data_IF_440418985379
#
_entry.id   IF_440418985379
#
_cell.length_a   1.000
_cell.length_b   1.000
_cell.length_c   1.000
_cell.angle_alpha   90.00
_cell.angle_beta   90.00
_cell.angle_gamma   90.00
#
_symmetry.space_group_name_H-M   'P 1'
#
loop_
_entity.id
_entity.type
_entity.pdbx_description
1 polymer ?
#
# COMPACT_ATOMS: atom_id res chain seq x y z
N UNK A 1 28.33 30.07 17.34
CA UNK A 1 28.40 28.84 17.48
C UNK A 1 27.19 27.77 17.54
N UNK A 2 26.84 27.31 16.15
CA UNK A 2 25.34 26.57 16.47
C UNK A 2 25.97 25.21 17.68
N UNK A 3 25.37 25.27 18.76
CA UNK A 3 25.06 23.50 19.20
C UNK A 3 24.13 23.11 18.33
N UNK A 4 24.49 22.20 17.56
CA UNK A 4 24.02 20.79 17.44
C UNK A 4 23.77 19.75 18.45
N UNK A 5 22.96 20.25 19.30
CA UNK A 5 21.64 19.08 19.83
C UNK A 5 22.07 17.79 19.29
N UNK A 6 22.58 16.35 19.71
CA UNK A 6 23.06 15.51 19.53
C UNK A 6 21.70 14.74 19.44
N UNK A 7 21.31 14.32 18.33
CA UNK A 7 20.27 13.50 17.77
C UNK A 7 20.00 12.07 18.78
N UNK A 8 19.02 12.27 19.38
CA UNK A 8 18.71 11.18 20.72
C UNK A 8 18.62 9.90 19.68
N UNK A 9 19.66 8.96 19.81
CA UNK A 9 19.57 7.62 18.62
C UNK A 9 19.17 6.61 19.41
N UNK A 10 18.79 7.04 20.61
CA UNK A 10 18.29 5.79 21.77
C UNK A 10 17.04 4.84 21.33
N UNK A 11 16.00 5.12 20.58
CA UNK A 11 14.59 5.03 20.68
C UNK A 11 14.49 3.98 20.11
N UNK A 12 15.06 4.15 18.92
CA UNK A 12 14.58 2.66 17.47
C UNK A 12 16.43 2.87 16.77
N UNK A 13 16.54 1.60 16.93
CA UNK A 13 18.09 1.76 16.74
C UNK A 13 17.81 0.52 15.38
N UNK A 14 18.64 0.87 14.23
CA UNK A 14 18.65 -0.12 12.87
C UNK A 14 19.17 -1.62 13.24
N UNK A 15 18.50 -2.54 12.82
CA UNK A 15 19.37 -3.77 13.05
C UNK A 15 18.92 -4.38 11.66
N UNK A 16 19.75 -5.74 11.45
CA UNK A 16 19.60 -6.78 10.48
C UNK A 16 18.36 -7.30 10.07
N UNK A 17 17.64 -7.36 11.52
CA UNK A 17 16.25 -7.09 11.46
C UNK A 17 14.92 -6.30 11.07
N UNK A 18 15.13 -5.15 11.12
CA UNK A 18 14.44 -4.02 11.11
C UNK A 18 15.09 -3.10 12.40
N UNK A 19 14.17 -1.92 12.27
CA UNK A 19 13.99 -1.00 13.29
C UNK A 19 13.61 -1.83 14.70
N UNK A 20 14.59 -1.51 15.94
CA UNK A 20 14.52 -2.12 17.01
C UNK A 20 14.11 -1.12 18.16
N UNK A 21 13.02 -1.23 19.13
CA UNK A 21 12.51 -0.52 19.87
C UNK A 21 13.02 -0.97 21.33
N UNK A 22 14.48 -0.97 21.98
CA UNK A 22 14.94 -2.13 23.43
C UNK A 22 13.74 -1.71 24.52
N UNK A 23 13.51 -0.61 24.59
CA UNK A 23 12.47 -0.12 25.65
C UNK A 23 11.63 -0.77 25.43
N UNK A 24 10.64 -1.17 24.48
CA UNK A 24 9.12 -1.53 24.14
C UNK A 24 9.14 -2.83 23.83
N UNK A 25 10.19 -3.66 23.97
CA UNK A 25 10.22 -4.93 23.30
C UNK A 25 10.08 -5.38 21.79
N UNK A 26 9.89 -4.86 20.66
CA UNK A 26 9.41 -4.99 19.70
C UNK A 26 10.09 -4.37 18.43
N UNK A 27 9.99 -5.15 17.24
CA UNK A 27 10.32 -4.35 15.83
C UNK A 27 9.18 -3.51 15.15
N UNK A 28 9.45 -2.67 14.37
CA UNK A 28 9.10 -2.08 13.53
C UNK A 28 9.25 -2.81 12.08
N UNK A 29 8.41 -3.22 11.54
CA UNK A 29 8.35 -3.30 10.08
C UNK A 29 9.48 -4.34 9.88
N UNK A 30 9.85 -5.38 10.83
CA UNK A 30 10.86 -6.54 10.57
C UNK A 30 11.24 -6.93 8.92
N UNK A 31 11.99 -7.54 9.00
CA UNK A 31 12.45 -8.10 7.34
C UNK A 31 12.54 -9.50 7.22
N UNK A 32 12.23 -9.67 8.71
CA UNK A 32 12.25 -11.04 8.79
C UNK A 32 11.57 -11.52 10.18
N UNK A 33 11.14 -12.81 10.33
CA UNK A 33 10.04 -13.05 11.75
C UNK A 33 10.84 -12.69 12.99
N UNK A 34 10.05 -12.45 13.96
CA UNK A 34 10.45 -12.29 15.59
C UNK A 34 9.32 -11.98 16.09
N UNK A 35 9.97 -12.02 17.82
CA UNK A 35 8.89 -12.26 18.36
C UNK A 35 7.56 -11.72 18.48
N UNK A 36 7.99 -9.92 18.67
CA UNK A 36 6.59 -9.01 18.28
C UNK A 36 6.78 -7.99 17.27
N UNK A 37 6.10 -7.82 16.40
CA UNK A 37 6.27 -6.92 14.98
C UNK A 37 4.94 -6.21 15.39
N UNK A 38 5.81 -4.88 15.94
CA UNK A 38 4.30 -3.48 15.12
C UNK A 38 4.44 -2.99 13.66
N UNK A 39 3.34 -3.50 13.02
CA UNK A 39 4.04 -3.91 11.72
C UNK A 39 2.31 -2.58 11.12
N UNK A 40 3.49 -1.39 10.09
CA UNK A 40 3.01 -0.10 9.64
C UNK A 40 1.74 -0.74 8.53
N UNK A 41 1.62 -1.65 7.71
CA UNK A 41 0.72 -1.71 7.00
C UNK A 41 0.71 -3.33 6.13
N UNK A 42 0.29 -4.14 5.76
CA UNK A 42 0.48 -5.67 5.26
C UNK A 42 0.37 -5.91 4.38
N UNK A 43 1.68 -5.47 3.50
CA UNK A 43 3.18 -5.52 2.43
C UNK A 43 3.55 -6.52 3.27
N UNK A 44 4.22 -7.52 1.90
CA UNK A 44 5.11 -8.57 2.35
C UNK A 44 6.56 -8.14 3.44
N UNK A 45 6.77 -6.87 2.80
CA UNK A 45 7.99 -6.24 3.28
C UNK A 45 8.12 -5.70 4.57
N UNK A 46 6.80 -5.58 4.97
CA UNK A 46 6.35 -4.63 6.40
C UNK A 46 6.15 -5.85 7.32
N UNK A 47 5.22 -6.71 6.67
CA UNK A 47 4.51 -7.78 7.92
C UNK A 47 5.08 -9.17 7.33
N UNK A 48 6.47 -9.77 7.51
CA UNK A 48 6.77 -10.76 7.36
C UNK A 48 5.95 -12.48 7.80
N UNK A 49 5.69 -13.35 7.08
CA UNK A 49 5.20 -14.33 7.65
C UNK A 49 5.61 -14.83 8.78
N UNK A 50 5.00 -15.34 9.81
CA UNK A 50 5.55 -16.41 11.24
C UNK A 50 6.38 -15.73 12.03
N UNK A 51 5.72 -14.23 12.41
CA UNK A 51 5.74 -13.92 13.87
C UNK A 51 5.72 -14.36 14.45
N UNK A 52 5.94 -14.06 15.91
CA UNK A 52 4.55 -14.35 16.83
C UNK A 52 3.62 -14.10 17.24
N UNK A 53 3.63 -12.69 17.21
CA UNK A 53 2.56 -11.36 17.42
C UNK A 53 2.71 -10.23 16.53
N UNK A 54 1.64 -10.03 15.70
CA UNK A 54 1.76 -8.73 14.93
C UNK A 54 1.23 -7.53 15.81
N UNK A 55 1.43 -6.71 16.00
CA UNK A 55 1.00 -5.24 16.56
C UNK A 55 0.28 -4.29 15.60
N UNK A 56 -0.61 -4.12 14.81
CA UNK A 56 -1.29 -3.48 13.71
C UNK A 56 -2.25 -2.74 14.13
N UNK A 57 -3.30 -2.29 13.01
CA UNK A 57 -4.37 -2.05 12.75
C UNK A 57 -5.48 -3.26 12.94
N UNK A 58 -6.45 -3.25 13.01
CA UNK A 58 -7.87 -4.04 12.58
C UNK A 58 -7.72 -4.35 11.57
N UNK A 59 -7.78 -3.42 10.31
CA UNK A 59 -7.94 -3.32 8.70
C UNK A 59 -6.72 -4.24 8.16
N UNK A 60 -5.36 -3.79 8.85
CA UNK A 60 -4.10 -4.84 8.51
C UNK A 60 -3.74 -5.92 9.61
N UNK A 61 -4.50 -6.31 10.52
CA UNK A 61 -5.32 -7.62 11.15
C UNK A 61 -5.69 -8.82 10.23
N UNK A 62 -6.87 -7.86 9.47
CA UNK A 62 -7.65 -8.68 8.91
C UNK A 62 -7.46 -8.89 7.17
N UNK A 63 -6.03 -7.76 7.12
CA UNK A 63 -5.36 -8.81 5.48
C UNK A 63 -4.00 -9.44 5.81
N UNK A 64 -3.52 -9.30 7.22
CA UNK A 64 -2.64 -10.63 7.41
C UNK A 64 -3.50 -11.69 7.05
N UNK A 65 -4.13 -11.80 8.33
CA UNK A 65 -5.30 -13.04 8.50
C UNK A 65 -5.65 -13.62 7.32
N UNK A 66 -6.21 -12.85 6.11
CA UNK A 66 -7.01 -13.29 4.91
C UNK A 66 -5.47 -13.54 3.71
N UNK A 67 -4.14 -13.04 4.23
CA UNK A 67 -2.99 -13.66 3.47
C UNK A 67 -2.50 -14.38 3.78
N UNK A 68 -1.99 -14.97 5.57
CA UNK A 68 -1.37 -16.03 6.15
C UNK A 68 -2.31 -17.39 7.17
N UNK A 69 -3.59 -17.02 7.20
CA UNK A 69 -4.32 -17.49 7.95
C UNK A 69 -4.95 -16.82 8.75
N UNK A 70 -6.63 -17.72 9.18
CA UNK A 70 -7.46 -16.89 10.39
C UNK A 70 -6.33 -16.77 12.00
N UNK A 71 -5.58 -17.83 11.94
CA UNK A 71 -5.21 -18.08 12.98
C UNK A 71 -3.72 -16.72 13.55
N UNK A 72 -3.44 -16.48 12.43
CA UNK A 72 -2.11 -14.94 13.00
C UNK A 72 -2.87 -14.41 14.08
N UNK A 73 -1.84 -14.47 15.30
CA UNK A 73 -1.47 -13.64 16.45
C UNK A 73 -1.66 -11.97 16.13
N UNK A 74 -2.77 -11.13 15.77
CA UNK A 74 -2.45 -9.93 15.68
C UNK A 74 -3.31 -9.35 17.12
N UNK A 75 -2.38 -8.47 17.68
CA UNK A 75 -3.14 -7.40 18.69
C UNK A 75 -3.67 -6.05 17.92
N UNK A 76 -4.60 -5.88 17.81
CA UNK A 76 -4.73 -4.42 16.95
C UNK A 76 -5.50 -3.43 18.18
N UNK A 77 -4.56 -2.28 17.23
CA UNK A 77 -4.45 -0.89 18.19
C UNK A 77 -5.97 0.21 17.35
N UNK A 78 -6.26 0.78 18.02
CA UNK A 78 -7.40 1.68 17.62
C UNK A 78 -6.55 2.63 17.04
N UNK A 79 -6.98 3.94 16.31
CA UNK A 79 -6.37 5.06 15.67
C UNK A 79 -6.16 6.43 16.87
N UNK A 80 -5.44 6.82 17.01
CA UNK A 80 -5.46 7.37 17.77
C UNK A 80 -4.73 7.06 19.72
N UNK A 81 -4.93 5.75 20.14
CA UNK A 81 -5.26 5.48 21.24
C UNK A 81 -3.61 5.06 21.39
N UNK A 82 -3.82 5.17 22.82
CA UNK A 82 -2.32 4.74 23.10
C UNK A 82 -1.88 3.34 24.36
N UNK A 83 -1.29 2.67 23.66
CA UNK A 83 -0.64 1.39 24.70
C UNK A 83 0.51 1.67 25.08
N UNK A 84 0.79 1.15 26.16
CA UNK A 84 2.16 0.83 26.58
C UNK A 84 2.73 -0.81 26.42
N UNK A 85 4.19 -0.27 25.76
CA UNK A 85 5.13 -1.45 25.49
C UNK A 85 6.12 -1.22 26.70
N UNK A 86 6.45 -1.95 27.43
CA UNK A 86 7.88 -1.76 28.28
C UNK A 86 7.96 -0.52 29.05
N UNK A 87 8.59 0.48 28.48
CA UNK A 87 9.15 1.74 29.13
C UNK A 87 8.47 2.97 28.04
N UNK A 88 7.72 2.48 26.77
CA UNK A 88 7.30 3.23 25.89
C UNK A 88 5.55 3.54 25.75
N UNK A 89 5.52 4.28 25.29
CA UNK A 89 3.88 4.42 24.92
C UNK A 89 3.66 4.89 23.53
N UNK A 90 2.78 3.71 22.49
CA UNK A 90 2.89 3.70 21.31
C UNK A 90 1.27 4.03 20.56
N UNK A 91 0.91 4.95 19.76
CA UNK A 91 -0.10 5.20 19.41
C UNK A 91 0.20 4.91 17.48
N UNK A 92 -1.62 4.56 16.69
CA UNK A 92 -1.26 4.40 15.07
C UNK A 92 -2.01 5.41 14.68
N UNK A 93 -1.67 5.41 13.69
CA UNK A 93 -2.36 7.18 13.10
C UNK A 93 -2.37 6.70 11.65
N UNK A 94 -3.48 7.41 10.93
CA UNK A 94 -3.41 6.77 9.43
C UNK A 94 -2.09 7.21 8.39
N UNK A 95 -1.71 6.19 7.32
CA UNK A 95 -0.43 6.42 6.50
C UNK A 95 -1.18 7.02 5.38
N UNK A 96 -2.26 6.48 4.62
CA UNK A 96 -2.41 6.92 3.71
C UNK A 96 -2.66 6.39 2.60
N UNK A 97 -1.88 5.41 2.39
CA UNK A 97 -0.90 4.24 1.84
C UNK A 97 -1.74 2.97 1.24
N UNK A 98 -2.19 2.31 2.19
CA UNK A 98 -3.21 1.02 1.73
C UNK A 98 -4.37 0.77 3.23
N UNK A 99 -5.78 0.64 2.91
CA UNK A 99 -6.13 0.08 4.19
C UNK A 99 -5.72 -0.08 5.67
N UNK A 100 -5.97 0.22 6.37
CA UNK A 100 -5.24 -0.04 7.83
C UNK A 100 -4.06 0.36 8.02
N UNK A 101 -2.58 1.31 6.95
CA UNK A 101 -1.76 1.48 6.71
C UNK A 101 -1.75 2.98 7.98
N UNK A 102 -0.32 2.56 9.07
CA UNK A 102 -0.45 2.98 10.02
C UNK A 102 1.00 3.94 10.20
N UNK A 103 1.02 5.13 10.75
CA UNK A 103 2.19 5.56 11.38
C UNK A 103 2.42 5.06 12.86
N UNK A 104 3.36 5.02 13.08
CA UNK A 104 3.75 4.48 14.49
C UNK A 104 4.32 5.17 15.40
N UNK A 105 3.73 6.54 16.43
CA UNK A 105 4.03 7.32 16.73
C UNK A 105 4.54 6.68 18.33
N UNK A 106 5.68 6.95 19.13
CA UNK A 106 6.34 6.35 19.72
C UNK A 106 6.64 7.87 20.97
N UNK A 107 6.38 7.29 22.38
CA UNK A 107 7.21 8.38 23.00
C UNK A 107 7.84 7.40 24.40
N UNK A 108 8.55 8.21 24.72
CA UNK A 108 8.85 6.84 26.17
C UNK A 108 8.60 7.24 27.62
N UNK A 109 8.31 6.72 28.42
CA UNK A 109 7.57 7.23 29.72
C UNK A 109 8.28 7.78 30.21
N UNK A 110 9.54 8.25 30.52
CA UNK A 110 10.14 9.14 31.83
C UNK A 110 10.80 10.27 30.27
N UNK A 111 9.61 10.77 29.38
CA UNK A 111 9.73 11.96 28.12
C UNK A 111 10.91 11.84 27.64
N UNK A 112 11.35 12.65 26.64
CA UNK A 112 12.30 12.92 25.32
C UNK A 112 11.50 12.99 23.76
N UNK A 113 11.98 12.74 22.85
CA UNK A 113 11.67 13.36 21.82
C UNK A 113 10.77 12.17 21.63
N UNK A 114 9.91 13.03 20.90
CA UNK A 114 8.71 11.75 19.79
C UNK A 114 8.92 11.61 18.85
N UNK A 115 8.77 10.37 18.42
CA UNK A 115 9.23 9.29 16.83
C UNK A 115 8.22 9.10 16.55
N UNK A 116 8.31 8.99 15.32
CA UNK A 116 7.19 8.92 14.45
C UNK A 116 7.97 8.29 13.19
N UNK A 117 7.31 6.89 12.68
CA UNK A 117 7.79 6.12 11.24
C UNK A 117 6.43 5.96 10.73
N UNK A 118 6.65 6.83 9.24
CA UNK A 118 5.50 6.70 8.64
C UNK A 118 5.01 4.69 8.25
N UNK A 119 6.12 4.18 8.01
CA UNK A 119 5.96 3.40 7.13
C UNK A 119 5.97 3.39 5.77
N UNK A 120 4.80 2.77 4.21
CA UNK A 120 4.97 3.84 3.31
C UNK A 120 3.40 4.18 3.44
N UNK A 121 3.57 6.04 2.89
CA UNK A 121 2.10 7.07 3.14
C UNK A 121 2.33 7.39 1.88
N UNK A 122 1.37 8.05 1.66
CA UNK A 122 0.92 8.93 0.48
C UNK A 122 -0.30 9.97 1.28
N UNK A 123 0.43 11.37 0.88
CA UNK A 123 -1.01 12.22 1.14
C UNK A 123 -2.30 12.87 0.74
N UNK A 124 -2.33 12.21 -0.73
CA UNK A 124 -3.31 12.37 -1.46
C UNK A 124 -4.69 11.56 -0.88
N UNK A 125 -5.70 11.73 -1.15
CA UNK A 125 -7.03 11.45 -0.90
C UNK A 125 -7.14 10.20 -1.56
N UNK A 126 -7.74 9.09 -1.28
CA UNK A 126 -7.99 7.52 -1.75
C UNK A 126 -9.09 7.32 -0.88
N UNK A 127 -10.36 6.80 -2.06
CA UNK A 127 -11.23 6.14 -1.37
C UNK A 127 -11.48 4.95 -1.02
N UNK A 128 -10.03 4.03 -1.27
CA UNK A 128 -10.36 2.95 -0.95
C UNK A 128 -9.11 2.95 0.70
N UNK A 129 -8.85 3.87 1.21
CA UNK A 129 -7.96 3.99 2.65
C UNK A 129 -8.66 5.16 3.62
N UNK A 130 -7.75 5.04 4.81
CA UNK A 130 -7.76 6.41 5.20
C UNK A 130 -7.01 7.26 5.04
N UNK A 131 -7.32 8.58 5.38
CA UNK A 131 -6.61 9.50 4.87
C UNK A 131 -5.76 9.50 5.62
N UNK A 132 -4.09 10.36 5.03
CA UNK A 132 -3.26 11.22 5.85
C UNK A 132 -3.78 11.78 7.25
N UNK A 133 -2.53 11.52 8.05
CA UNK A 133 -2.87 12.35 9.28
C UNK A 133 -1.73 12.61 9.80
N UNK A 134 -1.29 14.36 9.80
CA UNK A 134 -0.33 14.44 10.45
C UNK A 134 0.09 14.33 12.05
N UNK A 135 0.94 14.03 12.13
CA UNK A 135 1.27 13.47 13.98
C UNK A 135 2.56 14.27 13.99
N UNK A 136 2.32 15.02 15.10
CA UNK A 136 3.59 15.86 15.51
C UNK A 136 4.70 15.14 16.38
N UNK A 137 6.01 15.19 15.92
CA UNK A 137 6.70 14.12 16.81
C UNK A 137 8.26 15.50 16.44
N UNK A 138 9.17 14.81 16.85
CA UNK A 138 10.79 15.68 17.02
C UNK A 138 11.68 14.70 16.09
N UNK A 139 11.27 13.61 15.93
CA UNK A 139 12.42 12.71 15.08
C UNK A 139 10.77 11.69 13.96
N UNK A 140 11.27 12.02 12.73
CA UNK A 140 10.29 10.94 12.09
C UNK A 140 11.62 10.58 11.06
N UNK A 141 10.65 9.08 10.62
CA UNK A 141 11.57 8.30 9.43
C UNK A 141 10.36 8.00 9.02
N UNK A 142 10.56 8.43 7.94
CA UNK A 142 9.86 8.06 6.04
C UNK A 142 10.38 7.69 5.27
N UNK A 143 9.85 6.75 4.34
CA UNK A 143 10.08 6.50 3.40
C UNK A 143 10.62 6.87 1.98
N UNK A 144 11.12 6.55 1.16
CA UNK A 144 11.67 7.26 0.11
C UNK A 144 11.38 6.92 -1.40
N UNK A 145 10.21 5.72 -1.26
CA UNK A 145 9.89 4.82 -2.91
C UNK A 145 10.30 5.94 -3.69
N UNK A 146 9.55 7.00 -3.86
CA UNK A 146 9.37 7.88 -5.27
C UNK A 146 9.93 9.10 -4.56
N UNK A 147 10.97 9.19 -3.74
CA UNK A 147 12.18 10.60 -3.15
C UNK A 147 12.64 11.06 -4.36
N UNK A 148 12.71 11.32 -5.74
CA UNK A 148 13.08 11.84 -6.70
C UNK A 148 12.55 12.72 -7.72
N UNK A 149 12.59 14.03 -7.91
CA UNK A 149 12.09 15.28 -8.66
C UNK A 149 11.57 14.56 -10.13
N UNK A 150 11.98 13.52 -10.28
CA UNK A 150 11.16 12.99 -11.17
C UNK A 150 9.74 12.08 -11.64
N UNK A 151 9.16 11.82 -10.50
CA UNK A 151 8.04 11.03 -9.99
C UNK A 151 7.01 12.61 -9.39
N UNK A 152 6.13 12.52 -10.13
CA UNK A 152 4.88 13.19 -9.81
C UNK A 152 3.85 12.56 -11.00
N UNK A 153 2.62 12.34 -9.88
CA UNK A 153 1.73 11.71 -9.89
C UNK A 153 0.54 12.36 -10.74
N UNK A 154 -0.13 12.31 -11.86
CA UNK A 154 -1.28 12.83 -12.64
C UNK A 154 -1.96 12.48 -11.66
N UNK A 155 -3.70 13.43 -11.54
CA UNK A 155 -4.50 13.13 -11.12
C UNK A 155 -4.97 11.57 -11.06
N UNK A 156 -5.58 11.01 -9.97
CA UNK A 156 -6.14 9.54 -10.11
C UNK A 156 -7.18 9.31 -10.95
N UNK A 157 -7.81 9.85 -11.09
CA UNK A 157 -9.55 10.13 -12.29
C UNK A 157 -9.08 10.32 -13.52
N UNK A 158 -8.17 10.95 -13.61
CA UNK A 158 -7.53 10.82 -15.13
C UNK A 158 -6.86 10.10 -15.45
N UNK A 159 -6.33 8.68 -14.64
CA UNK A 159 -5.16 7.44 -14.79
C UNK A 159 -6.41 6.54 -15.17
N UNK A 160 -7.39 6.72 -14.06
CA UNK A 160 -8.72 5.71 -14.22
C UNK A 160 -9.41 6.00 -14.97
N UNK A 161 -9.95 6.97 -15.90
CA UNK A 161 -10.45 7.16 -17.02
C UNK A 161 -9.61 6.39 -18.30
N UNK A 162 -8.45 6.91 -18.24
CA UNK A 162 -7.21 6.48 -19.07
C UNK A 162 -7.34 4.69 -19.17
N UNK A 163 -7.63 4.17 -18.41
CA UNK A 163 -7.40 2.63 -17.79
C UNK A 163 -8.92 2.35 -18.56
N UNK A 164 -9.83 2.95 -18.48
CA UNK A 164 -11.19 2.35 -18.62
C UNK A 164 -11.84 2.83 -20.17
N UNK A 165 -11.05 3.96 -20.98
CA UNK A 165 -11.08 3.96 -22.42
C UNK A 165 -10.62 3.22 -23.33
N UNK A 166 -9.02 2.80 -22.50
CA UNK A 166 -8.44 1.75 -22.80
C UNK A 166 -8.86 0.13 -23.34
N UNK A 167 -9.52 -0.37 -22.10
CA UNK A 167 -10.50 -1.56 -21.49
C UNK A 167 -12.01 -1.25 -22.80
N UNK A 168 -12.25 0.08 -22.75
CA UNK A 168 -13.40 0.18 -23.75
C UNK A 168 -13.34 -0.21 -25.00
N UNK A 169 -11.68 0.12 -25.71
CA UNK A 169 -11.21 0.35 -26.95
C UNK A 169 -11.06 -0.55 -27.55
N UNK A 170 -10.25 -1.50 -26.35
CA UNK A 170 -10.08 -3.41 -26.23
C UNK A 170 -11.39 -4.33 -26.38
N UNK A 171 -12.74 -4.14 -25.68
CA UNK A 171 -13.77 -4.86 -25.87
C UNK A 171 -13.98 -4.72 -27.45
N UNK A 172 -14.36 -3.20 -27.62
CA UNK A 172 -14.49 -2.75 -28.76
C UNK A 172 -14.04 -3.75 -30.19
N UNK A 173 -12.50 -4.08 -30.03
CA UNK A 173 -12.06 -4.85 -30.67
C UNK A 173 -11.92 -6.20 -30.52
N UNK A 174 -12.45 -6.77 -29.12
CA UNK A 174 -12.88 -8.43 -28.94
C UNK A 174 -11.68 -8.89 -28.59
N UNK A 175 -10.89 -7.92 -27.71
CA UNK A 175 -9.79 -8.25 -27.47
C UNK A 175 -10.18 -8.04 -25.46
N UNK A 176 -8.86 -9.03 -24.99
CA UNK A 176 -9.27 -9.28 -23.42
C UNK A 176 -8.31 -7.84 -22.74
N UNK A 177 -8.85 -7.51 -22.14
CA UNK A 177 -7.34 -6.30 -21.51
C UNK A 177 -7.15 -6.92 -19.80
N UNK A 178 -5.57 -6.58 -19.54
CA UNK A 178 -4.98 -6.97 -18.65
C UNK A 178 -3.84 -6.04 -18.11
N UNK A 179 -4.81 -5.79 -16.53
CA UNK A 179 -3.90 -4.71 -15.91
C UNK A 179 -2.71 -5.54 -14.62
N UNK A 180 -1.43 -5.69 -14.71
CA UNK A 180 -0.69 -5.86 -13.70
C UNK A 180 -0.19 -5.03 -12.62
N UNK A 181 -0.49 -5.21 -11.16
CA UNK A 181 -0.30 -4.39 -10.33
C UNK A 181 -0.58 -5.61 -8.90
N UNK A 182 0.33 -4.63 -7.94
CA UNK A 182 0.25 -5.44 -6.61
C UNK A 182 -1.08 -5.44 -5.77
N UNK A 183 -1.11 -7.12 -5.65
CA UNK A 183 -2.44 -7.56 -5.04
C UNK A 183 -2.97 -6.72 -4.15
N UNK A 184 -2.31 -6.23 -3.03
CA UNK A 184 -3.28 -5.95 -1.69
C UNK A 184 -2.80 -3.87 -2.07
N UNK A 185 -4.05 -3.15 -1.69
CA UNK A 185 -3.81 -1.79 -1.60
C UNK A 185 -4.16 -1.11 -3.24
N UNK A 186 -2.87 -1.29 -4.06
CA UNK A 186 -3.34 -0.52 -5.54
C UNK A 186 -4.53 -1.63 -6.40
N UNK A 187 -4.51 -3.03 -6.13
CA UNK A 187 -5.17 -3.63 -6.92
C UNK A 187 -7.25 -2.91 -6.72
N UNK A 188 -7.00 -2.79 -4.83
CA UNK A 188 -8.55 -2.45 -4.60
C UNK A 188 -8.45 -1.30 -5.23
N UNK A 189 -7.37 -0.13 -5.27
CA UNK A 189 -8.03 0.96 -5.87
C UNK A 189 -8.43 1.70 -7.08
N UNK A 190 -7.25 0.83 -8.18
CA UNK A 190 -7.61 0.48 -9.46
C UNK A 190 -8.92 -0.23 -9.59
N UNK A 191 -9.48 -1.25 -8.98
CA UNK A 191 -11.01 -1.76 -9.24
C UNK A 191 -11.87 -0.57 -8.57
N UNK A 192 -11.93 0.39 -7.70
CA UNK A 192 -12.59 0.90 -7.83
C UNK A 192 -13.10 2.14 -8.36
N UNK A 193 -11.89 2.36 -9.32
CA UNK A 193 -11.98 3.22 -10.66
C UNK A 193 -12.40 2.50 -11.70
N UNK A 194 -12.61 1.53 -11.86
CA UNK A 194 -13.27 0.44 -13.17
C UNK A 194 -14.57 0.54 -13.53
N UNK A 195 -15.45 1.31 -14.32
CA UNK A 195 -16.32 0.94 -14.94
C UNK A 195 -17.13 -0.61 -15.49
N UNK A 196 -18.08 -1.20 -14.28
CA UNK A 196 -18.42 -2.19 -14.30
C UNK A 196 -19.77 -2.46 -15.63
N UNK A 197 -20.31 -1.69 -16.43
CA UNK A 197 -20.68 -1.10 -17.29
C UNK A 197 -19.79 -1.55 -19.40
N UNK A 198 -18.45 -1.73 -19.17
CA UNK A 198 -17.83 -1.74 -20.32
C UNK A 198 -17.80 -3.73 -20.21
N UNK A 199 -17.64 -3.86 -19.37
CA UNK A 199 -17.52 -5.61 -18.94
C UNK A 199 -17.15 -6.02 -17.93
N UNK A 200 -16.91 -7.75 -17.98
CA UNK A 200 -17.11 -8.03 -17.02
C UNK A 200 -15.63 -8.36 -16.01
N UNK A 201 -15.49 -8.10 -14.91
CA UNK A 201 -13.71 -7.23 -14.15
C UNK A 201 -13.34 -9.09 -13.95
N UNK A 202 -12.32 -9.72 -13.88
CA UNK A 202 -11.68 -10.56 -13.63
C UNK A 202 -10.73 -10.34 -12.50
N UNK A 203 -10.53 -11.03 -11.34
CA UNK A 203 -9.27 -11.05 -10.49
C UNK A 203 -8.68 -12.01 -10.51
N UNK A 204 -7.39 -11.77 -10.56
CA UNK A 204 -6.53 -13.27 -10.04
C UNK A 204 -6.66 -13.75 -8.70
N UNK A 205 -6.50 -15.59 -8.52
CA UNK A 205 -6.77 -15.36 -7.15
C UNK A 205 -5.96 -14.90 -6.06
N UNK A 206 -4.65 -14.53 -6.12
CA UNK A 206 -3.89 -13.70 -5.07
C UNK A 206 -4.73 -12.31 -4.74
N UNK A 207 -5.97 -12.15 -5.36
CA UNK A 207 -6.50 -10.62 -5.12
C UNK A 207 -7.80 -10.86 -4.27
N UNK A 208 -8.15 -12.36 -4.58
CA UNK A 208 -9.62 -12.05 -3.78
C UNK A 208 -9.55 -12.12 -2.50
N UNK A 209 -8.84 -12.77 -1.72
CA UNK A 209 -8.93 -12.91 -0.23
C UNK A 209 -8.98 -10.88 0.31
N UNK A 210 -7.39 -10.29 -0.18
CA UNK A 210 -7.94 -8.70 0.30
C UNK A 210 -8.67 -8.08 -0.37
N UNK A 211 -9.86 -8.52 -1.65
CA UNK A 211 -10.54 -7.97 -2.17
C UNK A 211 -12.21 -8.01 -1.25
N UNK A 212 -11.96 -9.15 -0.90
CA UNK A 212 -13.31 -9.63 0.46
C UNK A 212 -13.00 -9.05 1.68
N UNK A 213 -11.24 -8.70 2.15
CA UNK A 213 -11.42 -7.69 2.94
C UNK A 213 -12.13 -6.13 2.96
N UNK A 214 -11.81 -5.73 1.69
CA UNK A 214 -11.78 -4.08 1.70
C UNK A 214 -13.68 -4.01 1.57
N UNK A 215 -14.48 -4.96 0.75
CA UNK A 215 -16.10 -5.27 1.02
C UNK A 215 -16.36 -5.25 2.17
N UNK A 216 -15.68 -6.33 3.39
CA UNK A 216 -16.39 -6.24 4.43
C UNK A 216 -16.00 -5.00 5.52
N UNK A 217 -14.76 -4.25 5.07
CA UNK A 217 -14.85 -3.08 5.17
C UNK A 217 -15.60 -1.73 5.26
N UNK A 218 -16.57 -2.26 4.06
CA UNK A 218 -17.73 -1.19 3.58
C UNK A 218 -17.05 0.06 2.58
N UNK A 219 -15.98 -0.95 1.95
CA UNK A 219 -15.57 -0.25 0.51
C UNK A 219 -15.94 -0.14 -0.68
N UNK A 220 -16.40 0.23 -1.29
CA UNK A 220 -17.21 -0.12 -2.69
C UNK A 220 -16.48 -0.28 -3.75
N UNK A 221 -16.56 -1.80 -4.50
CA UNK A 221 -15.68 -2.39 -5.15
C UNK A 221 -16.71 -2.75 -6.32
N UNK A 222 -16.93 -2.87 -7.39
CA UNK A 222 -17.51 -4.01 -8.16
C UNK A 222 -17.18 -5.19 -8.47
N UNK A 223 -18.57 -5.75 -8.55
CA UNK A 223 -18.70 -7.22 -8.78
C UNK A 223 -17.11 -7.76 -9.07
N UNK A 224 -16.67 -8.65 -8.95
CA UNK A 224 -15.45 -9.14 -9.91
C UNK A 224 -15.92 -11.15 -10.10
N UNK A 225 -15.42 -11.35 -11.01
CA UNK A 225 -14.82 -12.86 -11.31
C UNK A 225 -13.72 -12.86 -10.89
N UNK A 226 -13.51 -14.78 -10.32
CA UNK A 226 -12.05 -14.97 -9.97
C UNK A 226 -11.77 -15.96 -10.92
N UNK A 227 -11.26 -14.89 -11.84
CA UNK A 227 -10.65 -15.40 -13.02
C UNK A 227 -9.56 -16.77 -12.83
N UNK A 228 -10.44 -17.84 -14.00
CA UNK A 228 -9.69 -19.19 -13.90
C UNK A 228 -9.83 -19.84 -14.91
N UNK A 229 -10.02 -20.97 -15.11
CA UNK A 229 -10.23 -21.78 -16.58
C UNK A 229 -11.92 -21.94 -16.68
N UNK A 230 -12.42 -22.26 -16.08
CA UNK A 230 -14.34 -22.36 -15.89
C UNK A 230 -14.66 -20.84 -16.07
N UNK A 231 -14.03 -19.96 -16.15
CA UNK A 231 -14.37 -18.29 -16.11
C UNK A 231 -14.09 -17.63 -17.37
N UNK A 232 -12.79 -18.27 -18.01
CA UNK A 232 -12.22 -17.95 -19.06
C UNK A 232 -12.91 -17.62 -20.40
N UNK A 233 -13.97 -17.94 -20.84
CA UNK A 233 -15.01 -18.03 -21.90
C UNK A 233 -15.64 -16.71 -21.68
N UNK A 234 -16.16 -16.34 -20.58
CA UNK A 234 -16.98 -15.03 -19.82
C UNK A 234 -15.69 -13.60 -20.19
N UNK A 235 -14.61 -14.26 -19.72
CA UNK A 235 -13.49 -12.89 -19.66
C UNK A 235 -13.25 -12.75 -21.01
N UNK A 236 -13.09 -13.65 -22.28
CA UNK A 236 -12.30 -13.55 -23.34
C UNK A 236 -13.05 -12.17 -24.05
N UNK A 237 -12.26 -11.47 -24.96
CA UNK A 237 -12.99 -10.62 -25.81
C UNK A 237 -13.24 -9.03 -25.22
N UNK A 238 -13.72 -8.78 -24.16
CA UNK A 238 -14.07 -7.94 -23.71
C UNK A 238 -14.47 -8.07 -22.55
N UNK A 239 -13.53 -9.07 -21.26
CA UNK A 239 -13.14 -8.55 -19.63
C UNK A 239 -11.86 -7.46 -19.85
N UNK A 240 -11.61 -7.02 -18.38
CA UNK A 240 -10.72 -6.62 -17.93
C UNK A 240 -9.79 -7.54 -16.90
N UNK A 241 -8.57 -7.74 -16.71
CA UNK A 241 -7.89 -8.88 -15.63
C UNK A 241 -7.55 -8.27 -15.17
N UNK A 242 -7.52 -8.00 -13.95
CA UNK A 242 -6.48 -7.51 -12.88
C UNK A 242 -5.50 -8.64 -12.09
N UNK A 243 -4.31 -8.69 -12.27
CA UNK A 243 -3.46 -9.86 -11.52
C UNK A 243 -1.85 -9.04 -10.99
N UNK A 244 -1.62 -10.07 -10.59
CA UNK A 244 -0.14 -9.38 -9.48
C UNK A 244 0.65 -9.29 -10.97
N UNK A 245 1.78 -8.67 -10.76
CA UNK A 245 3.49 -8.62 -11.81
C UNK A 245 3.83 -10.36 -11.93
N UNK A 246 3.67 -11.03 -10.89
CA UNK A 246 4.01 -12.72 -11.00
C UNK A 246 3.37 -13.57 -12.17
N UNK A 247 1.85 -13.03 -12.65
CA UNK A 247 1.14 -13.79 -13.70
C UNK A 247 1.94 -13.22 -15.00
N UNK A 248 2.66 -12.72 -15.29
CA UNK A 248 2.98 -12.19 -16.31
C UNK A 248 3.89 -13.28 -16.72
N UNK A 249 3.42 -13.42 -18.32
CA UNK A 249 4.15 -14.98 -19.29
C UNK A 249 3.73 -16.26 -18.58
N UNK A 250 3.12 -16.35 -17.63
CA UNK A 250 2.13 -17.72 -17.36
C UNK A 250 1.85 -18.43 -18.13
N UNK A 251 1.53 -19.66 -18.56
CA UNK A 251 -0.12 -19.91 -18.78
C UNK A 251 -1.76 -19.95 -18.22
N UNK A 252 -1.29 -19.44 -17.25
CA UNK A 252 -2.60 -18.62 -16.29
C UNK A 252 -3.09 -17.37 -17.27
N UNK A 253 -2.28 -16.59 -17.79
CA UNK A 253 -2.96 -15.45 -18.00
C UNK A 253 -3.10 -15.70 -19.77
N UNK A 254 -2.37 -16.36 -20.37
CA UNK A 254 -2.24 -16.63 -22.05
C UNK A 254 -3.91 -17.45 -22.11
N UNK A 255 -4.61 -18.06 -21.07
CA UNK A 255 -6.40 -18.39 -21.20
C UNK A 255 -7.29 -17.50 -21.51
N UNK A 256 -6.90 -16.48 -21.28
CA UNK A 256 -8.08 -15.28 -21.40
C UNK A 256 -7.44 -14.48 -22.98
N UNK A 257 -6.62 -15.18 -23.60
CA UNK A 257 -6.70 -14.18 -25.02
C UNK A 257 -8.15 -14.78 -25.87
N UNK A 258 -8.76 -13.76 -26.04
CA UNK A 258 -9.93 -14.03 -26.94
C UNK A 258 -9.45 -14.35 -28.34
N UNK A 259 -10.36 -13.89 -29.59
CA UNK A 259 -10.27 -13.88 -30.78
C UNK A 259 -9.46 -13.28 -31.42
N UNK A 260 -9.01 -12.00 -31.26
CA UNK A 260 -8.41 -11.13 -31.35
C UNK A 260 -7.18 -10.77 -30.38
N UNK A 261 -6.75 -11.57 -29.21
CA UNK A 261 -5.75 -11.46 -28.27
C UNK A 261 -6.25 -11.03 -27.46
N UNK A 262 -4.76 -10.41 -26.63
CA UNK A 262 -4.77 -9.64 -25.69
C UNK A 262 -4.33 -8.57 -25.03
N UNK A 263 -4.54 -7.33 -24.68
CA UNK A 263 -3.33 -6.08 -24.35
C UNK A 263 -3.42 -5.88 -22.83
N UNK A 264 -2.02 -5.99 -22.12
CA UNK A 264 -1.25 -6.25 -21.41
C UNK A 264 -1.24 -4.27 -20.71
N UNK A 265 -1.25 -4.25 -19.41
CA UNK A 265 -0.66 -3.12 -19.22
C UNK A 265 0.32 -3.52 -17.42
N UNK A 266 0.39 -2.31 -17.25
CA UNK A 266 1.22 -2.15 -15.79
C UNK A 266 0.78 -1.09 -15.19
N UNK A 267 0.19 -1.18 -14.16
CA UNK A 267 -0.49 -0.10 -13.45
C UNK A 267 0.64 0.61 -11.90
N UNK A 268 1.17 1.08 -12.15
CA UNK A 268 1.98 1.48 -10.68
C UNK A 268 3.04 3.11 -11.50
N UNK A 269 3.74 4.02 -10.19
CA UNK A 269 3.93 4.91 -10.01
C UNK A 269 5.43 5.16 -10.29
N UNK A 270 6.08 3.36 -11.17
CA UNK A 270 7.26 3.13 -11.48
C UNK A 270 7.45 3.21 -13.07
N UNK A 271 6.01 3.60 -13.61
CA UNK A 271 5.70 3.55 -14.96
C UNK A 271 5.92 5.12 -15.68
N UNK A 272 6.16 6.17 -14.26
CA UNK A 272 6.28 7.57 -15.06
C UNK A 272 7.81 7.83 -15.22
N UNK A 273 8.77 6.80 -15.36
CA UNK A 273 9.80 6.67 -15.85
C UNK A 273 10.04 6.01 -17.46
N UNK A 274 10.48 6.69 -18.32
CA UNK A 274 10.60 6.43 -19.82
C UNK A 274 11.21 5.17 -20.32
N UNK A 275 10.57 4.18 -21.11
CA UNK A 275 11.55 2.89 -21.10
C UNK A 275 10.92 2.08 -19.86
N UNK A 276 10.59 2.25 -19.12
CA UNK A 276 9.89 1.06 -18.37
C UNK A 276 9.07 0.52 -18.90
N UNK A 277 8.15 0.57 -19.51
CA UNK A 277 7.26 -0.32 -20.26
C UNK A 277 7.49 -1.02 -20.85
N UNK A 278 8.50 -1.17 -21.49
CA UNK A 278 9.41 -1.92 -22.51
C UNK A 278 10.37 -2.82 -21.57
N UNK A 279 10.91 -2.28 -20.37
CA UNK A 279 11.49 -3.14 -19.52
C UNK A 279 10.41 -4.50 -18.85
N UNK A 280 9.52 -3.75 -18.66
CA UNK A 280 8.36 -4.82 -18.12
C UNK A 280 7.87 -5.56 -18.85
N UNK A 281 8.00 -5.73 -20.58
CA UNK A 281 7.14 -6.22 -21.50
C UNK A 281 5.59 -6.31 -21.62
N UNK A 282 5.24 -5.38 -21.25
CA UNK A 282 4.07 -5.00 -21.48
C UNK A 282 3.68 -3.72 -22.53
N UNK A 283 1.96 -4.18 -22.96
CA UNK A 283 2.28 -3.05 -24.26
C UNK A 283 2.12 -1.40 -23.78
N UNK A 284 1.38 -1.57 -22.63
CA UNK A 284 0.97 -0.41 -21.90
C UNK A 284 1.51 0.32 -20.78
N UNK A 285 1.53 1.43 -19.85
CA UNK A 285 2.21 1.90 -18.78
C UNK A 285 0.79 2.53 -18.24
N UNK A 286 0.74 2.32 -17.08
CA UNK A 286 -0.44 3.60 -16.40
C UNK A 286 0.60 4.10 -14.94
N UNK A 287 0.24 5.64 -15.01
CA UNK A 287 1.33 5.77 -13.66
C UNK A 287 -0.23 5.80 -12.86
N UNK A 288 -0.16 4.76 -11.63
CA UNK A 288 -0.92 4.69 -10.36
C UNK A 288 -0.34 3.96 -9.28
N UNK A 289 0.29 4.69 -8.48
CA UNK A 289 1.22 5.05 -7.25
C UNK A 289 -0.30 5.17 -5.97
N UNK A 290 0.25 4.09 -4.58
CA UNK A 290 -0.19 4.35 -3.46
C UNK A 290 0.97 4.53 -2.93
N UNK A 291 1.70 5.12 -3.01
CA UNK A 291 2.85 6.29 -2.32
C UNK A 291 2.65 7.29 -2.53
N UNK A 292 3.23 8.28 -1.65
CA UNK A 292 3.41 9.60 -1.69
C UNK A 292 4.86 9.60 -3.38
N UNK A 293 4.10 10.77 -4.01
CA UNK A 293 5.26 11.37 -4.83
C UNK A 293 6.33 12.27 -4.67
N UNK A 294 7.07 12.59 -5.34
CA UNK A 294 7.65 13.53 -5.05
C UNK A 294 7.69 15.31 -3.81
N UNK A 295 6.34 15.66 -4.66
CA UNK A 295 5.82 17.20 -3.71
C UNK A 295 5.25 16.05 -2.65
N UNK A 296 4.52 15.24 -2.45
CA UNK A 296 3.82 14.72 -1.40
C UNK A 296 4.95 14.10 -0.39
N UNK A 297 6.09 13.69 -0.49
CA UNK A 297 6.64 13.49 0.52
C UNK A 297 8.06 14.91 1.08
N UNK A 298 8.03 16.44 0.25
CA UNK A 298 8.40 17.13 0.68
C UNK A 298 7.07 17.61 1.51
N UNK A 299 6.08 17.63 1.31
CA UNK A 299 4.75 18.47 1.70
C UNK A 299 4.51 17.30 3.57
N UNK A 300 4.53 16.65 3.04
CA UNK A 300 5.15 15.40 4.71
C UNK A 300 6.19 15.96 4.96
N UNK A 301 7.16 16.00 4.95
CA UNK A 301 8.43 16.90 5.68
C UNK A 301 8.30 17.98 6.36
N UNK A 302 7.65 19.05 5.28
CA UNK A 302 7.30 20.23 5.57
C UNK A 302 6.55 20.60 6.79
N UNK A 303 5.50 19.55 7.12
CA UNK A 303 4.30 19.57 8.08
C UNK A 303 5.12 18.84 9.26
N UNK A 304 5.97 18.02 9.44
CA UNK A 304 6.76 17.71 10.60
C UNK A 304 7.55 18.61 11.02
N UNK A 305 8.46 19.49 10.07
CA UNK A 305 9.56 20.21 10.57
C UNK A 305 8.77 21.53 10.03
N UNK A 306 7.50 22.30 10.12
CA UNK A 306 6.89 23.22 10.52
C UNK A 306 7.39 24.00 12.15
N UNK A 307 7.54 25.18 12.79
CA UNK A 307 7.75 25.09 13.88
C UNK A 307 5.91 25.24 14.35
N UNK A 308 5.73 24.16 15.36
CA UNK A 308 4.58 24.44 16.06
C UNK A 308 4.05 25.85 16.80
N UNK A 309 2.96 25.82 16.92
CA UNK A 309 2.06 27.29 17.15
C UNK A 309 2.35 27.66 18.63
N UNK A 310 3.16 26.31 19.18
CA UNK A 310 3.51 26.42 20.50
C UNK A 310 4.87 27.09 20.83
N UNK A 311 5.69 27.02 19.34
CA UNK A 311 7.04 27.84 19.99
C UNK A 311 7.33 29.30 19.10
N UNK A 312 6.06 29.61 18.90
CA UNK A 312 5.84 31.28 18.79
C UNK A 312 5.51 31.98 19.81
N UNK A 313 5.79 31.78 21.23
CA UNK A 313 5.21 32.35 22.85
C UNK A 313 6.53 32.85 23.19
#
# INVERSE_FOLDING_TARGET
MSSSTPIPTDLLVPTAKGLYCERGGFFIDPRRPVARAITTHAHTDHAPPGCDQYVCTPRTADLIRSRYGPEQNCLTLEWGTQHQFGEVMVSVHPAGHIMGSAQIRIEALDGGPVWVVTGDCKDDDDPTTEAFESVPCDVLIIESTFGLPIYHWPEPETVLSQINDWWATNAAQERTSVVMTYAVGKAQRLLAGLDPNIGPIGIHGALVGPTEVYRAACIELPETIRAGRDTATELQGRGIIVCPPSAAGTPWIRRFSGKDGMETAFASGWMAVRGRQRWRGVDRGFILSDHADWNGLLNICLLYTSPSPRDTG
#
